data_IF_616087497021
#
_entry.id   IF_616087497021
#
_cell.length_a   1.000
_cell.length_b   1.000
_cell.length_c   1.000
_cell.angle_alpha   90.00
_cell.angle_beta   90.00
_cell.angle_gamma   90.00
#
_symmetry.space_group_name_H-M   'P 1'
#
loop_
_entity.id
_entity.type
_entity.pdbx_description
1 polymer ?
#
# COMPACT_ATOMS: atom_id res chain seq x y z
N UNK A 1 18.76 -19.17 -12.27
CA UNK A 1 17.99 -19.40 -11.45
C UNK A 1 16.12 -19.71 -11.62
N UNK A 2 15.94 -20.86 -10.68
CA UNK A 2 14.70 -21.25 -11.03
C UNK A 2 13.45 -19.62 -10.55
N UNK A 3 12.42 -19.95 -11.38
CA UNK A 3 11.40 -18.68 -11.63
C UNK A 3 10.81 -18.71 -9.61
N UNK A 4 10.74 -20.25 -9.42
CA UNK A 4 10.47 -19.78 -7.84
C UNK A 4 11.01 -19.18 -6.93
N UNK A 5 12.23 -19.16 -6.75
CA UNK A 5 13.42 -18.11 -6.34
C UNK A 5 13.24 -17.57 -6.31
N UNK A 6 13.29 -16.73 -7.24
CA UNK A 6 12.95 -15.54 -7.62
C UNK A 6 11.68 -14.61 -7.07
N UNK A 7 10.74 -15.42 -7.35
CA UNK A 7 9.41 -14.66 -6.60
C UNK A 7 9.46 -14.71 -5.17
N UNK A 8 10.39 -15.69 -4.09
CA UNK A 8 10.28 -15.82 -3.20
C UNK A 8 11.02 -14.81 -2.61
N UNK A 9 12.11 -14.28 -3.41
CA UNK A 9 13.24 -13.05 -3.15
C UNK A 9 12.42 -12.19 -3.10
N UNK A 10 11.86 -11.83 -4.01
CA UNK A 10 10.66 -10.69 -4.31
C UNK A 10 9.69 -10.55 -3.29
N UNK A 11 9.57 -11.27 -2.53
CA UNK A 11 8.42 -10.94 -1.57
C UNK A 11 9.39 -11.03 -0.31
N UNK A 12 10.27 -11.85 0.33
CA UNK A 12 11.31 -11.23 1.37
C UNK A 12 11.46 -9.82 1.00
N UNK A 13 11.81 -9.74 -0.34
CA UNK A 13 11.92 -7.73 -0.35
C UNK A 13 10.85 -7.13 0.29
N UNK A 14 10.16 -7.22 -0.30
CA UNK A 14 8.62 -6.59 0.17
C UNK A 14 8.43 -6.66 2.41
N UNK A 15 8.97 -7.88 2.50
CA UNK A 15 9.12 -7.64 3.94
C UNK A 15 9.60 -6.46 4.92
N UNK A 16 10.56 -5.66 4.35
CA UNK A 16 11.41 -4.85 4.46
C UNK A 16 10.45 -3.51 4.66
N UNK A 17 9.44 -3.03 4.03
CA UNK A 17 8.29 -2.22 3.83
C UNK A 17 7.44 -2.20 4.81
N UNK A 18 7.27 -3.87 4.82
CA UNK A 18 6.27 -4.13 5.59
C UNK A 18 6.51 -4.45 6.94
N UNK A 19 7.47 -4.22 7.57
CA UNK A 19 8.53 -3.96 9.31
C UNK A 19 8.41 -2.67 9.47
N UNK A 20 8.77 -1.61 8.12
CA UNK A 20 8.56 -0.41 8.48
C UNK A 20 6.95 0.34 8.74
N UNK A 21 6.08 -0.62 8.04
CA UNK A 21 4.83 -0.21 8.21
C UNK A 21 4.28 -0.52 9.62
N UNK A 22 4.76 -1.67 10.46
CA UNK A 22 4.30 -1.97 11.46
C UNK A 22 4.74 -1.25 12.48
N UNK A 23 6.23 -0.87 12.45
CA UNK A 23 6.62 -0.04 13.46
C UNK A 23 6.15 1.27 13.26
N UNK A 24 5.63 1.62 12.54
CA UNK A 24 5.09 2.86 12.39
C UNK A 24 3.76 3.39 13.13
N UNK A 25 2.71 1.93 12.58
CA UNK A 25 1.55 1.63 13.27
C UNK A 25 1.86 1.79 14.93
N UNK A 26 2.82 0.61 15.05
CA UNK A 26 3.01 0.67 16.81
C UNK A 26 3.18 1.95 17.32
N UNK A 27 4.19 3.18 16.84
CA UNK A 27 4.20 4.49 17.24
C UNK A 27 2.64 5.24 17.22
N UNK A 28 1.80 4.78 16.19
CA UNK A 28 0.40 5.35 16.03
C UNK A 28 0.01 5.46 17.26
N UNK A 29 -0.25 3.70 17.77
CA UNK A 29 -0.69 3.12 18.76
C UNK A 29 -1.11 3.20 19.75
N UNK A 30 0.79 3.43 20.08
CA UNK A 30 1.09 4.12 21.73
C UNK A 30 0.87 5.20 21.93
N UNK A 31 1.22 6.33 21.06
CA UNK A 31 0.65 7.77 21.20
C UNK A 31 -1.19 7.95 21.64
N UNK A 32 -1.62 7.15 20.76
CA UNK A 32 -3.07 7.17 20.90
C UNK A 32 -3.19 6.58 22.24
N UNK A 33 -2.98 5.27 22.35
CA UNK A 33 -2.97 4.48 23.69
C UNK A 33 -2.86 5.45 25.26
N UNK A 34 -1.65 6.10 25.33
CA UNK A 34 -0.79 6.99 26.27
C UNK A 34 -2.18 8.14 26.44
N UNK A 35 -2.59 8.91 25.05
CA UNK A 35 -3.16 10.05 25.47
C UNK A 35 -4.74 9.58 26.25
N UNK A 36 -4.91 8.76 25.46
CA UNK A 36 -6.58 7.47 25.99
C UNK A 36 -6.30 7.45 27.39
N UNK A 37 -5.08 6.59 28.33
CA UNK A 37 -4.73 6.70 29.69
C UNK A 37 -4.51 7.37 30.72
N UNK A 38 -4.28 8.56 29.91
CA UNK A 38 -3.82 9.55 30.88
C UNK A 38 -5.17 10.21 30.77
N UNK A 39 -6.53 9.89 30.17
CA UNK A 39 -7.80 10.66 30.91
C UNK A 39 -7.98 10.11 32.60
N UNK A 40 -7.81 10.66 33.34
CA UNK A 40 -7.62 11.19 34.95
C UNK A 40 -7.24 11.10 35.87
N UNK A 41 -5.78 11.60 35.05
CA UNK A 41 -4.62 11.83 36.09
C UNK A 41 -4.49 13.63 36.12
N UNK A 42 -5.04 14.27 36.94
CA UNK A 42 -5.26 15.81 37.13
C UNK A 42 -3.43 16.39 37.23
N UNK A 43 -2.56 15.34 37.87
CA UNK A 43 -1.21 15.52 37.82
C UNK A 43 -0.60 15.70 36.51
N UNK A 44 -0.76 15.06 35.20
CA UNK A 44 -0.29 14.92 34.07
C UNK A 44 -0.77 15.39 32.84
N UNK A 45 -0.36 16.64 32.40
CA UNK A 45 -1.16 17.61 31.34
C UNK A 45 -0.71 16.49 30.34
N UNK A 46 -2.12 15.94 30.06
CA UNK A 46 -1.98 15.27 28.75
C UNK A 46 -2.43 15.97 27.45
N UNK A 47 -1.01 16.22 27.01
CA UNK A 47 -0.90 16.72 25.76
C UNK A 47 -0.50 15.19 24.70
N UNK A 48 -1.27 15.38 23.11
CA UNK A 48 -1.49 14.36 22.30
C UNK A 48 0.02 14.78 21.77
N UNK A 49 0.81 13.89 21.85
CA UNK A 49 1.95 13.39 21.10
C UNK A 49 1.97 13.35 19.78
N UNK A 50 1.68 14.56 19.27
CA UNK A 50 1.19 15.19 17.86
C UNK A 50 2.38 14.45 17.23
N UNK A 51 3.36 15.09 17.13
CA UNK A 51 4.80 14.68 17.01
C UNK A 51 5.19 12.97 16.61
N UNK A 52 4.70 12.41 17.61
CA UNK A 52 5.53 11.14 17.37
C UNK A 52 4.17 10.07 16.64
N UNK A 53 2.61 10.62 16.67
CA UNK A 53 1.63 10.14 15.79
C UNK A 53 2.21 10.64 14.31
N UNK A 54 2.56 11.82 14.08
CA UNK A 54 2.59 11.91 12.42
C UNK A 54 3.75 11.58 11.93
N UNK A 55 4.65 11.24 12.91
CA UNK A 55 5.87 10.22 12.68
C UNK A 55 5.96 8.86 12.03
N UNK A 56 5.02 8.68 13.09
CA UNK A 56 4.37 6.82 13.06
C UNK A 56 3.39 6.82 11.59
N UNK A 57 2.26 7.59 11.42
CA UNK A 57 1.55 7.83 10.64
C UNK A 57 2.15 7.90 9.00
N UNK A 58 3.30 8.77 8.82
CA UNK A 58 4.24 8.72 7.98
C UNK A 58 4.94 7.32 7.61
N UNK A 59 5.23 6.94 8.77
CA UNK A 59 6.08 5.65 8.32
C UNK A 59 4.89 4.56 8.12
N UNK A 60 3.97 4.62 8.43
CA UNK A 60 3.06 3.54 8.28
C UNK A 60 2.66 3.68 6.76
N UNK A 61 2.29 4.94 6.22
CA UNK A 61 1.68 5.38 5.20
C UNK A 61 2.75 5.04 3.84
N UNK A 62 3.79 5.67 4.59
CA UNK A 62 4.99 5.22 3.27
C UNK A 62 5.19 3.75 2.52
N UNK A 63 5.19 2.55 4.14
CA UNK A 63 5.46 1.27 4.01
C UNK A 63 4.38 1.08 3.17
N UNK A 64 2.97 1.18 3.57
CA UNK A 64 1.78 0.57 3.38
C UNK A 64 1.38 1.12 1.86
N UNK A 65 1.40 2.31 1.74
CA UNK A 65 1.41 3.09 0.24
C UNK A 65 2.49 2.01 -0.36
N UNK A 66 3.78 1.93 -0.41
CA UNK A 66 5.08 1.32 -0.61
C UNK A 66 4.27 -0.21 -1.08
N UNK A 67 4.12 -0.75 -0.48
CA UNK A 67 3.57 -2.31 -1.09
C UNK A 67 1.92 -2.29 -1.62
N UNK A 68 1.32 -1.51 -1.40
CA UNK A 68 0.27 -1.21 -2.61
C UNK A 68 0.69 -0.84 -3.64
N UNK A 69 1.46 0.23 -3.95
CA UNK A 69 2.00 0.60 -5.17
C UNK A 69 2.59 -0.43 -6.02
N UNK A 70 3.91 -0.76 -5.35
CA UNK A 70 3.89 -1.80 -5.88
C UNK A 70 3.32 -2.92 -6.70
N UNK A 71 2.22 -3.56 -5.35
CA UNK A 71 1.44 -4.51 -6.03
C UNK A 71 0.96 -3.90 -7.39
N UNK A 72 0.32 -2.87 -6.92
CA UNK A 72 -0.72 -2.25 -8.60
C UNK A 72 0.05 -2.69 -9.34
N UNK A 73 1.58 -1.87 -9.49
CA UNK A 73 2.36 -2.01 -10.84
C UNK A 73 2.69 -3.58 -10.88
N UNK A 74 3.13 -4.30 -10.25
CA UNK A 74 2.97 -6.02 -10.57
C UNK A 74 2.04 -6.30 -11.27
N UNK A 75 0.33 -6.03 -10.95
CA UNK A 75 -0.47 -6.60 -11.25
C UNK A 75 -0.91 -5.91 -12.59
N UNK A 76 -0.18 -4.91 -12.87
CA UNK A 76 -0.54 -4.54 -14.21
C UNK A 76 -0.24 -5.17 -15.05
N UNK A 77 0.89 -5.21 -15.00
CA UNK A 77 2.24 -6.18 -16.03
C UNK A 77 1.14 -7.74 -16.13
N UNK A 78 1.06 -8.20 -15.09
CA UNK A 78 0.61 -9.69 -15.71
C UNK A 78 -0.84 -9.46 -15.93
N UNK A 79 -1.52 -8.66 -16.58
CA UNK A 79 -2.87 -7.94 -16.57
C UNK A 79 -3.96 -9.06 -15.40
N UNK A 80 -3.73 -8.96 -14.07
CA UNK A 80 -4.45 -9.09 -12.79
C UNK A 80 -5.07 -8.10 -12.43
N UNK A 81 -5.21 -7.02 -12.81
CA UNK A 81 -5.94 -5.93 -12.51
C UNK A 81 -7.69 -6.14 -13.36
N UNK A 82 -8.47 -5.64 -12.34
CA UNK A 82 -9.89 -5.31 -12.71
C UNK A 82 -10.17 -5.08 -14.08
N UNK A 83 -11.45 -5.09 -14.97
CA UNK A 83 -11.38 -5.02 -16.19
C UNK A 83 -11.41 -3.32 -15.91
N UNK A 84 -11.79 -2.90 -15.57
CA UNK A 84 -11.65 -0.61 -15.07
C UNK A 84 -10.45 -0.32 -15.67
N UNK A 85 -9.41 -1.21 -14.84
CA UNK A 85 -8.29 -0.90 -15.69
C UNK A 85 -7.30 -1.36 -16.28
N UNK A 86 -7.77 -2.07 -17.23
CA UNK A 86 -7.26 -2.61 -18.26
C UNK A 86 -7.54 -1.81 -19.25
N UNK A 87 -5.81 -1.67 -20.00
CA UNK A 87 -5.61 -1.15 -21.24
C UNK A 87 -6.49 -1.51 -22.37
N UNK A 88 -7.59 -0.46 -22.96
CA UNK A 88 -8.93 -0.49 -23.63
C UNK A 88 -7.76 -0.64 -24.96
N UNK A 89 -7.76 -2.25 -25.31
CA UNK A 89 -7.20 -2.46 -27.02
C UNK A 89 -7.71 -1.79 -27.96
N UNK A 90 -7.26 -1.32 -28.68
CA UNK A 90 -8.11 -0.54 -29.99
C UNK A 90 -8.35 -1.82 -30.52
N UNK A 91 -9.69 -1.81 -30.71
CA UNK A 91 -10.07 -2.50 -31.57
C UNK A 91 -9.38 -2.58 -33.15
N UNK A 92 -9.38 -3.48 -33.84
CA UNK A 92 -9.30 -2.98 -35.09
C UNK A 92 -10.21 -2.72 -35.75
N UNK A 93 -10.37 -1.80 -37.16
CA UNK A 93 -11.44 -1.36 -37.59
C UNK A 93 -11.85 -2.39 -38.22
N UNK A 94 -13.26 -2.38 -37.63
CA UNK A 94 -14.02 -3.37 -38.36
C UNK A 94 -14.60 -3.34 -39.71
N UNK A 95 -14.33 -4.65 -40.33
CA UNK A 95 -13.99 -4.67 -41.83
C UNK A 95 -15.02 -4.20 -42.66
N UNK A 96 -15.49 -2.87 -43.49
CA UNK A 96 -16.08 -2.31 -44.21
C UNK A 96 -16.86 -3.45 -45.24
N UNK A 97 -18.36 -4.43 -45.17
CA UNK A 97 -18.52 -5.05 -45.69
C UNK A 97 -18.67 -4.31 -47.14
N UNK A 98 -17.92 -4.41 -48.25
CA UNK A 98 -18.08 -4.08 -49.77
C UNK A 98 -19.27 -5.00 -50.07
N UNK A 99 -20.26 -3.69 -50.21
CA UNK A 99 -21.59 -4.59 -50.49
C UNK A 99 -20.99 -4.93 -52.35
N UNK A 100 -21.22 -6.27 -52.21
CA UNK A 100 -21.39 -7.05 -53.26
C UNK A 100 -22.59 -6.90 -53.98
N UNK A 101 -22.81 -5.83 -55.48
CA UNK A 101 -23.42 -5.43 -56.20
C UNK A 101 -24.03 -6.77 -56.74
#
# INVERSE_FOLDING_TARGET
>A
MKLITQRLIAILLLVIPGIVACFGFLKMKDSLFLYWSSFGDDAVRSSFEWGKFLLGLIMFAAGAGFIAGWTFYRDRKRNYVAPRFKEKRNKPPKPTRAKQQ
#
